data_IF_830394656781
#
_entry.id   IF_830394656781
#
_cell.length_a   1.000
_cell.length_b   1.000
_cell.length_c   1.000
_cell.angle_alpha   90.00
_cell.angle_beta   90.00
_cell.angle_gamma   90.00
#
_symmetry.space_group_name_H-M   'P 1'
#
loop_
_entity.id
_entity.type
_entity.pdbx_description
1 polymer ?
#
# COMPACT_ATOMS: atom_id res chain seq x y z
N UNK A 1 -37.56 -2.03 -7.23
CA UNK A 1 -36.57 -1.46 -7.61
C UNK A 1 -36.14 -1.31 -5.63
N UNK A 2 -34.98 -1.47 -5.25
CA UNK A 2 -34.49 -1.88 -3.90
C UNK A 2 -34.57 -0.31 -3.79
N UNK A 3 -35.27 0.36 -2.58
CA UNK A 3 -34.78 1.29 -2.17
C UNK A 3 -33.64 1.22 -1.65
N UNK A 4 -33.25 0.24 -1.12
CA UNK A 4 -31.65 0.44 -0.19
C UNK A 4 -30.47 0.72 -0.99
N UNK A 5 -29.33 1.65 -0.42
CA UNK A 5 -28.15 1.81 -1.01
C UNK A 5 -27.35 0.87 -1.66
N UNK A 6 -27.34 1.09 -3.14
CA UNK A 6 -26.49 0.54 -3.67
C UNK A 6 -25.04 -0.07 -3.47
N UNK A 7 -24.58 -0.90 -3.76
CA UNK A 7 -22.62 -1.01 -3.23
C UNK A 7 -21.58 -0.74 -4.27
N UNK A 8 -20.84 -0.56 -4.26
CA UNK A 8 -19.74 -0.32 -5.55
C UNK A 8 -18.24 -0.83 -4.78
N UNK A 9 -17.94 -1.68 -5.07
CA UNK A 9 -16.34 -2.24 -4.87
C UNK A 9 -15.33 -1.60 -5.53
N UNK A 10 -14.59 -0.95 -5.02
CA UNK A 10 -13.60 -0.50 -6.01
C UNK A 10 -12.07 -0.36 -5.36
N UNK A 11 -11.16 -1.68 -6.32
CA UNK A 11 -10.58 -1.94 -6.47
C UNK A 11 -9.25 -1.82 -6.92
N UNK A 12 -7.81 -1.38 -6.61
CA UNK A 12 -7.05 -0.80 -7.18
C UNK A 12 -6.80 -1.73 -8.60
N UNK A 13 -6.73 -2.99 -8.98
CA UNK A 13 -6.83 -3.85 -10.44
C UNK A 13 -5.15 -4.42 -10.45
N UNK A 14 -4.95 -5.26 -11.39
CA UNK A 14 -3.49 -6.06 -11.22
C UNK A 14 -3.33 -6.52 -12.84
N UNK A 15 -2.19 -6.77 -13.32
CA UNK A 15 -2.06 -7.53 -14.22
C UNK A 15 -1.74 -8.83 -13.71
N UNK A 16 -1.65 -8.94 -12.69
CA UNK A 16 -1.89 -10.71 -12.21
C UNK A 16 -3.53 -11.69 -12.12
N UNK A 17 -3.44 -12.30 -13.11
CA UNK A 17 -5.21 -12.69 -13.32
C UNK A 17 -5.46 -12.91 -11.86
N UNK A 18 -4.90 -14.03 -11.15
CA UNK A 18 -4.89 -14.50 -9.55
C UNK A 18 -5.59 -13.80 -8.73
N UNK A 19 -4.88 -12.29 -9.03
CA UNK A 19 -5.29 -11.27 -8.05
C UNK A 19 -6.66 -10.63 -8.11
N UNK A 20 -6.96 -10.53 -9.12
CA UNK A 20 -8.29 -10.02 -9.97
C UNK A 20 -9.52 -11.87 -9.98
N UNK A 21 -9.32 -12.63 -9.72
CA UNK A 21 -10.26 -13.35 -9.14
C UNK A 21 -10.57 -13.47 -8.04
N UNK A 22 -9.16 -13.22 -7.26
CA UNK A 22 -9.54 -13.29 -5.69
C UNK A 22 -10.44 -11.69 -4.85
N UNK A 23 -10.24 -10.69 -5.69
CA UNK A 23 -10.79 -9.79 -5.64
C UNK A 23 -12.13 -10.05 -5.94
N UNK A 24 -12.80 -10.54 -7.65
CA UNK A 24 -14.22 -11.25 -7.39
C UNK A 24 -14.34 -11.75 -6.67
N UNK A 25 -13.47 -12.94 -6.07
CA UNK A 25 -14.28 -13.85 -4.65
C UNK A 25 -14.85 -12.75 -3.75
N UNK A 26 -14.10 -11.89 -3.27
CA UNK A 26 -14.65 -10.77 -2.30
C UNK A 26 -15.81 -9.98 -3.02
N UNK A 27 -16.32 -9.64 -4.06
CA UNK A 27 -17.21 -8.93 -4.84
C UNK A 27 -17.85 -10.29 -4.69
N UNK A 28 -18.27 -11.62 -5.12
CA UNK A 28 -18.92 -12.25 -5.06
C UNK A 28 -19.44 -12.45 -3.11
N UNK A 29 -18.93 -12.82 -2.58
CA UNK A 29 -18.88 -12.80 -1.27
C UNK A 29 -19.40 -11.69 -0.55
N UNK A 30 -20.09 -10.56 -0.80
CA UNK A 30 -20.05 -9.31 -0.46
C UNK A 30 -22.10 -9.15 -1.10
N UNK A 31 -21.90 -9.78 -2.31
CA UNK A 31 -23.22 -10.06 -2.59
C UNK A 31 -23.71 -11.05 -1.92
N UNK A 32 -23.54 -11.98 -1.40
CA UNK A 32 -24.39 -13.44 -1.03
C UNK A 32 -24.40 -12.84 1.04
N UNK A 33 -23.69 -11.40 0.83
CA UNK A 33 -23.84 -10.97 2.47
C UNK A 33 -25.32 -9.68 2.29
N UNK A 34 -25.12 -8.86 1.47
CA UNK A 34 -25.89 -8.24 0.75
C UNK A 34 -27.37 -8.12 -0.60
N UNK A 35 -28.16 -9.82 -0.10
CA UNK A 35 -28.76 -10.27 -0.96
C UNK A 35 -30.14 -9.32 -1.90
N UNK A 36 -30.02 -8.18 -0.61
CA UNK A 36 -31.34 -7.45 -1.03
C UNK A 36 -30.98 -5.99 -1.60
N UNK A 37 -29.40 -5.71 -2.00
CA UNK A 37 -29.20 -4.57 -2.43
C UNK A 37 -28.45 -5.12 -3.77
N UNK A 38 -28.11 -3.87 -4.63
CA UNK A 38 -27.48 -3.68 -5.85
C UNK A 38 -25.75 -4.17 -5.37
N UNK A 39 -24.63 -4.73 -6.29
CA UNK A 39 -23.58 -5.04 -6.12
C UNK A 39 -22.55 -5.25 -6.88
N UNK A 40 -21.97 -3.69 -7.15
CA UNK A 40 -20.84 -4.01 -8.20
C UNK A 40 -19.80 -3.62 -7.67
N UNK A 41 -18.95 -3.96 -8.99
CA UNK A 41 -17.31 -3.72 -8.29
C UNK A 41 -16.52 -3.69 -9.47
N UNK A 42 -15.40 -3.15 -9.64
CA UNK A 42 -14.14 -2.10 -10.58
C UNK A 42 -13.23 -1.91 -10.22
N UNK A 43 -12.48 -1.67 -11.23
CA UNK A 43 -10.65 -1.62 -11.03
C UNK A 43 -10.43 0.08 -11.23
N UNK A 44 -9.85 0.47 -10.37
CA UNK A 44 -8.81 1.83 -10.83
C UNK A 44 -7.90 1.69 -12.58
N UNK A 45 -7.36 0.49 -12.22
CA UNK A 45 -6.59 0.25 -13.64
C UNK A 45 -5.86 -1.00 -13.61
N UNK A 46 -5.84 -1.33 -14.92
CA UNK A 46 -4.74 -2.95 -15.50
C UNK A 46 -5.76 -3.83 -15.40
N UNK A 47 -7.07 -4.05 -14.88
CA UNK A 47 -8.40 -4.95 -15.13
C UNK A 47 -9.62 -4.26 -15.74
N UNK A 48 -10.40 -5.57 -15.77
CA UNK A 48 -12.12 -4.58 -16.07
C UNK A 48 -13.04 -6.12 -15.41
N UNK A 49 -14.39 -5.17 -14.94
CA UNK A 49 -14.65 -3.34 -15.83
C UNK A 49 -13.90 -2.64 -14.53
N UNK A 50 -13.94 -1.90 -15.12
CA UNK A 50 -13.06 -0.27 -14.23
C UNK A 50 -14.50 -0.09 -13.55
N UNK A 51 -13.91 0.77 -12.61
CA UNK A 51 -14.91 1.43 -11.41
C UNK A 51 -15.84 2.40 -12.01
N UNK A 52 -15.85 3.02 -13.04
CA UNK A 52 -17.21 3.76 -14.00
C UNK A 52 -18.21 2.71 -14.64
N UNK A 53 -17.17 1.71 -14.95
CA UNK A 53 -18.33 0.66 -15.70
C UNK A 53 -19.42 0.40 -14.16
N UNK A 54 -18.98 -0.02 -13.26
CA UNK A 54 -19.75 -0.53 -12.00
C UNK A 54 -21.11 0.33 -11.50
N UNK A 55 -20.38 1.80 -11.88
CA UNK A 55 -21.25 3.03 -11.38
C UNK A 55 -22.47 2.94 -12.21
N UNK A 56 -21.85 3.16 -13.74
CA UNK A 56 -22.96 3.46 -14.63
C UNK A 56 -24.03 2.54 -14.85
N UNK A 57 -23.62 0.85 -14.34
CA UNK A 57 -24.68 0.15 -14.26
C UNK A 57 -25.59 0.09 -13.17
N UNK A 58 -24.76 0.38 -11.62
CA UNK A 58 -26.07 0.73 -10.76
C UNK A 58 -27.04 1.72 -11.18
N UNK A 59 -26.33 2.90 -11.65
CA UNK A 59 -27.21 3.92 -11.88
C UNK A 59 -28.08 3.54 -12.86
N UNK A 60 -27.90 2.40 -14.16
CA UNK A 60 -28.77 2.03 -14.88
C UNK A 60 -29.67 1.26 -14.63
N UNK A 61 -29.25 0.51 -13.35
CA UNK A 61 -30.00 -0.16 -12.70
C UNK A 61 -31.43 0.47 -11.61
N UNK A 62 -31.46 1.93 -11.56
CA UNK A 62 -32.14 2.84 -10.66
C UNK A 62 -32.08 3.07 -9.44
N UNK A 63 -30.08 2.57 -9.30
CA UNK A 63 -29.96 3.28 -7.89
C UNK A 63 -30.16 4.77 -7.61
N UNK A 64 -30.41 5.00 -6.28
CA UNK A 64 -30.46 6.51 -5.78
C UNK A 64 -29.57 6.61 -4.88
N UNK A 65 -28.80 5.81 -4.14
CA UNK A 65 -27.60 6.00 -3.42
C UNK A 65 -26.56 4.99 -3.33
N UNK A 66 -25.38 4.86 -3.96
CA UNK A 66 -24.35 4.48 -4.61
C UNK A 66 -22.93 4.50 -3.08
N UNK A 67 -23.27 3.65 -2.63
CA UNK A 67 -21.66 3.47 -1.48
C UNK A 67 -20.61 2.71 -1.31
N UNK A 68 -19.49 3.84 -2.28
CA UNK A 68 -18.29 3.39 -2.77
C UNK A 68 -17.26 2.62 -2.17
N UNK A 69 -17.07 1.50 -1.56
CA UNK A 69 -16.01 0.70 -0.44
C UNK A 69 -15.02 1.09 -1.38
N UNK A 70 -13.40 1.07 -0.66
CA UNK A 70 -12.34 1.01 -1.29
C UNK A 70 -11.93 -0.60 -0.75
N UNK A 71 -11.53 -1.62 -1.39
CA UNK A 71 -10.55 -2.63 -1.39
C UNK A 71 -9.19 -2.95 -1.28
N UNK A 72 -9.19 -1.72 -0.38
CA UNK A 72 -7.54 -1.53 0.07
C UNK A 72 -7.78 -1.60 1.37
N UNK A 73 -6.51 -1.65 2.15
CA UNK A 73 -5.93 -2.21 3.45
C UNK A 73 -5.66 -0.83 4.11
N UNK A 74 -4.86 0.37 3.22
CA UNK A 74 -4.66 1.43 4.17
C UNK A 74 -4.87 2.71 3.01
N UNK A 75 -5.33 3.70 3.45
CA UNK A 75 -5.15 5.27 2.71
C UNK A 75 -3.63 5.24 1.89
N UNK A 76 -3.15 5.22 0.46
CA UNK A 76 -2.28 5.83 0.48
C UNK A 76 -2.75 6.96 -0.99
N UNK A 77 -2.00 7.05 -2.06
CA UNK A 77 -2.05 7.86 -3.01
C UNK A 77 -3.80 7.60 -3.97
N UNK A 78 -3.76 6.21 -4.11
CA UNK A 78 -5.07 5.93 -5.07
C UNK A 78 -6.84 6.42 -3.60
N UNK A 79 -6.63 5.47 -2.61
CA UNK A 79 -7.76 5.99 -1.58
C UNK A 79 -7.94 7.59 -1.26
N UNK A 80 -6.74 8.49 -1.08
CA UNK A 80 -7.17 9.57 -1.17
C UNK A 80 -7.09 10.84 -2.03
N UNK A 81 -6.71 10.26 -3.32
CA UNK A 81 -6.57 11.16 -4.37
C UNK A 81 -7.44 10.49 -5.73
N UNK A 82 -7.21 9.46 -6.35
CA UNK A 82 -7.48 8.75 -7.48
C UNK A 82 -9.03 8.26 -7.23
N UNK A 83 -9.43 7.24 -6.39
CA UNK A 83 -11.00 6.84 -6.09
C UNK A 83 -12.10 8.06 -5.77
N UNK A 84 -11.37 8.92 -5.00
CA UNK A 84 -12.30 10.11 -4.67
C UNK A 84 -12.49 11.39 -5.97
N UNK A 85 -11.75 11.14 -6.58
CA UNK A 85 -11.54 11.75 -7.96
C UNK A 85 -12.59 11.14 -8.71
N UNK A 86 -12.38 10.01 -9.55
CA UNK A 86 -13.62 9.05 -10.37
C UNK A 86 -14.74 9.10 -9.74
N UNK A 87 -15.06 8.77 -8.14
CA UNK A 87 -16.21 8.93 -7.68
C UNK A 87 -16.93 10.20 -7.30
N UNK A 88 -16.33 11.41 -7.23
CA UNK A 88 -16.59 12.95 -7.33
C UNK A 88 -17.08 13.09 -9.13
N UNK A 89 -16.21 13.05 -9.78
CA UNK A 89 -16.65 12.96 -11.13
C UNK A 89 -17.97 12.54 -11.67
N UNK A 90 -18.22 11.33 -11.41
CA UNK A 90 -19.58 10.10 -11.57
C UNK A 90 -20.50 10.81 -10.81
N UNK A 91 -20.27 11.60 -9.68
CA UNK A 91 -21.37 12.28 -8.98
C UNK A 91 -21.63 13.41 -9.14
N UNK A 92 -20.86 14.17 -10.12
CA UNK A 92 -21.15 15.57 -10.82
C UNK A 92 -22.09 15.60 -11.97
N UNK A 93 -21.77 13.89 -12.53
CA UNK A 93 -22.56 13.62 -13.82
C UNK A 93 -24.15 13.10 -13.13
N UNK A 94 -24.14 13.07 -12.31
CA UNK A 94 -25.51 12.26 -11.59
C UNK A 94 -26.07 13.15 -10.47
N UNK A 95 -26.25 14.08 -10.54
CA UNK A 95 -26.81 14.56 -9.18
C UNK A 95 -27.99 14.44 -8.51
N UNK A 96 -29.34 13.20 -9.52
CA UNK A 96 -29.89 12.74 -8.85
C UNK A 96 -29.82 11.19 -8.00
N UNK A 97 -28.24 10.63 -7.98
CA UNK A 97 -27.71 10.19 -6.87
C UNK A 97 -26.97 10.40 -5.98
N UNK A 98 -27.31 10.04 -4.53
CA UNK A 98 -26.25 10.39 -3.36
C UNK A 98 -25.06 9.29 -3.66
N UNK A 99 -23.84 9.66 -3.44
CA UNK A 99 -23.01 9.19 -3.86
C UNK A 99 -21.65 8.84 -2.56
N UNK A 100 -21.44 7.97 -1.82
CA UNK A 100 -20.94 8.27 -0.63
C UNK A 100 -19.50 7.31 -0.79
N UNK A 101 -18.52 8.02 -0.64
CA UNK A 101 -17.13 7.31 -0.43
C UNK A 101 -16.87 6.74 1.02
N UNK A 102 -16.68 5.10 1.54
CA UNK A 102 -16.38 5.46 2.51
C UNK A 102 -14.49 5.29 2.69
N UNK A 103 -14.01 4.91 3.81
CA UNK A 103 -12.40 4.79 3.98
C UNK A 103 -12.44 3.04 3.94
N UNK A 104 -10.66 3.02 3.63
CA UNK A 104 -10.46 1.95 3.74
C UNK A 104 -10.32 0.70 4.96
N UNK A 105 -10.08 -0.57 4.84
CA UNK A 105 -10.06 -1.27 5.41
C UNK A 105 -9.37 -0.63 6.99
N UNK A 106 -8.37 0.10 6.81
CA UNK A 106 -7.53 0.08 8.31
C UNK A 106 -7.13 -1.04 8.93
N UNK A 107 -6.66 -0.29 10.33
CA UNK A 107 -6.51 -1.41 11.13
C UNK A 107 -7.72 -1.91 11.80
N UNK A 108 -7.65 -3.09 11.59
CA UNK A 108 -9.29 -3.86 12.44
C UNK A 108 -8.84 -5.01 12.87
N UNK A 109 -9.34 -5.40 13.98
CA UNK A 109 -9.10 -6.26 15.06
C UNK A 109 -9.67 -7.62 14.51
N UNK A 110 -10.50 -7.74 13.32
CA UNK A 110 -10.99 -8.80 12.46
C UNK A 110 -9.81 -9.21 11.51
N UNK A 111 -8.98 -8.13 10.88
CA UNK A 111 -8.15 -8.59 9.79
C UNK A 111 -6.91 -9.04 10.94
N UNK A 112 -6.48 -8.18 12.17
CA UNK A 112 -5.29 -8.98 13.08
C UNK A 112 -5.70 -10.15 13.82
N UNK A 113 -7.22 -10.21 13.73
CA UNK A 113 -7.32 -12.22 14.37
C UNK A 113 -6.66 -13.37 12.47
N UNK A 114 -7.11 -12.55 11.43
CA UNK A 114 -6.68 -13.64 10.35
C UNK A 114 -5.24 -13.91 10.21
N UNK A 115 -4.48 -12.52 11.01
CA UNK A 115 -2.91 -12.30 10.60
C UNK A 115 -2.82 -13.38 11.64
N UNK A 116 -2.98 -13.44 12.46
CA UNK A 116 -3.22 -14.28 13.93
C UNK A 116 -3.06 -15.93 13.65
N UNK A 117 -3.99 -16.03 12.48
CA UNK A 117 -4.32 -17.65 12.05
C UNK A 117 -3.35 -17.77 10.52
N UNK A 118 -2.93 -17.04 10.05
CA UNK A 118 -1.93 -17.61 9.12
C UNK A 118 -0.53 -17.94 9.81
N UNK A 119 -0.14 -17.16 10.92
CA UNK A 119 0.95 -17.22 11.50
C UNK A 119 0.91 -18.49 11.92
N UNK A 120 -0.14 -18.83 12.86
CA UNK A 120 -0.48 -20.32 13.47
C UNK A 120 -0.71 -21.79 12.77
N UNK A 121 -1.40 -21.04 11.87
CA UNK A 121 -0.95 -22.51 10.49
C UNK A 121 -0.15 -22.71 10.00
N UNK A 122 0.74 -21.21 9.94
CA UNK A 122 2.21 -21.41 9.32
C UNK A 122 3.19 -22.37 10.65
N UNK A 123 3.22 -21.83 11.46
CA UNK A 123 3.62 -22.54 12.87
C UNK A 123 3.52 -23.58 13.30
N UNK A 124 2.38 -24.50 12.61
CA UNK A 124 1.65 -25.78 13.02
C UNK A 124 2.29 -26.54 11.64
N UNK A 125 2.79 -26.21 10.50
CA UNK A 125 3.11 -26.41 9.54
C UNK A 125 4.92 -26.62 9.51
N UNK A 126 5.31 -26.20 10.40
CA UNK A 126 6.62 -26.52 10.33
C UNK A 126 7.24 -27.37 11.52
N UNK A 127 8.34 -28.17 10.87
CA UNK A 127 9.10 -29.17 11.59
C UNK A 127 10.30 -28.24 12.91
N UNK A 128 9.80 -29.10 13.75
CA UNK A 128 10.22 -28.47 15.26
C UNK A 128 9.59 -27.40 15.97
N UNK A 129 9.72 -27.84 17.27
CA UNK A 129 8.69 -26.63 18.20
C UNK A 129 9.73 -24.91 18.26
N UNK A 130 9.92 -24.07 17.68
CA UNK A 130 10.59 -23.15 18.73
C UNK A 130 9.76 -21.66 18.85
N UNK A 131 10.06 -21.39 20.14
CA UNK A 131 9.09 -20.69 21.08
C UNK A 131 8.69 -19.26 20.76
N UNK A 132 7.54 -18.88 20.82
CA UNK A 132 7.38 -17.40 19.97
C UNK A 132 8.57 -16.04 20.61
N UNK A 133 9.25 -16.52 22.10
CA UNK A 133 9.90 -15.56 22.56
C UNK A 133 11.28 -15.43 21.72
N UNK A 134 11.68 -16.74 21.12
CA UNK A 134 13.05 -17.09 20.16
C UNK A 134 12.41 -16.75 18.76
N UNK A 135 11.42 -16.30 18.46
CA UNK A 135 11.08 -15.99 17.07
C UNK A 135 11.16 -14.36 16.93
N UNK A 136 10.97 -14.05 15.38
CA UNK A 136 11.50 -12.84 14.92
C UNK A 136 10.17 -12.66 13.76
N UNK A 137 8.96 -12.12 14.21
CA UNK A 137 8.06 -11.37 13.11
C UNK A 137 8.31 -10.54 12.28
N UNK A 138 8.26 -10.91 10.79
CA UNK A 138 8.67 -9.71 10.30
C UNK A 138 7.46 -9.63 9.42
N UNK A 139 6.66 -8.65 9.34
CA UNK A 139 5.64 -8.04 8.71
C UNK A 139 5.92 -7.06 7.47
N UNK A 140 5.40 -7.79 6.13
CA UNK A 140 5.70 -7.54 5.09
C UNK A 140 4.53 -6.65 4.66
N UNK A 141 4.66 -4.81 4.38
CA UNK A 141 3.81 -4.25 3.49
C UNK A 141 4.46 -4.02 1.93
N UNK A 142 3.22 -3.50 1.04
CA UNK A 142 3.47 -3.14 -0.09
C UNK A 142 4.25 -2.63 -0.36
N UNK A 143 4.65 -1.43 0.83
CA UNK A 143 5.70 0.06 0.94
C UNK A 143 4.63 1.21 -0.15
N UNK A 144 4.70 2.52 0.33
CA UNK A 144 4.08 3.74 -0.83
C UNK A 144 4.66 5.19 -0.21
N UNK A 145 4.60 6.19 -0.93
CA UNK A 145 5.24 6.99 -0.74
C UNK A 145 4.85 7.84 0.53
N UNK A 146 3.34 7.32 1.07
CA UNK A 146 2.67 7.71 1.93
C UNK A 146 3.32 7.41 2.88
N UNK A 147 4.06 8.16 4.06
CA UNK A 147 3.80 7.87 5.44
C UNK A 147 3.41 7.56 6.75
N UNK A 148 2.04 7.58 6.43
CA UNK A 148 0.91 7.01 7.14
C UNK A 148 0.71 5.96 6.79
N UNK A 149 0.03 5.76 5.82
CA UNK A 149 0.13 4.30 5.04
C UNK A 149 1.30 3.47 5.76
N UNK A 150 2.37 3.42 5.44
CA UNK A 150 3.21 2.98 6.03
C UNK A 150 3.25 2.84 7.22
N UNK A 151 3.36 3.72 8.10
CA UNK A 151 3.35 3.94 9.72
C UNK A 151 2.31 2.79 10.19
N UNK A 152 0.75 2.64 9.38
CA UNK A 152 0.34 1.99 9.65
C UNK A 152 0.56 0.59 10.20
N UNK A 153 1.88 -0.30 8.96
CA UNK A 153 2.25 -1.62 8.77
C UNK A 153 2.83 -2.06 10.44
N UNK A 154 3.68 -0.40 10.39
CA UNK A 154 4.22 -0.53 11.64
C UNK A 154 2.97 -0.60 13.02
N UNK A 155 2.17 -0.25 12.98
CA UNK A 155 1.03 -0.28 14.16
C UNK A 155 0.93 -2.05 14.27
N UNK A 156 0.07 -2.79 12.59
CA UNK A 156 0.26 -4.05 12.50
C UNK A 156 0.81 -4.86 13.25
N UNK A 157 2.26 -4.90 13.30
CA UNK A 157 3.46 -5.45 13.29
C UNK A 157 3.53 -5.48 14.55
N UNK A 158 3.12 -4.08 15.68
CA UNK A 158 3.41 -4.04 17.39
C UNK A 158 2.43 -4.82 17.89
N UNK A 159 1.07 -4.51 17.09
CA UNK A 159 -0.10 -5.02 18.33
C UNK A 159 0.27 -6.63 17.86
N UNK A 160 0.67 -7.06 16.63
CA UNK A 160 0.45 -9.00 16.48
C UNK A 160 1.75 -9.57 17.11
N UNK A 161 2.49 -8.46 16.77
CA UNK A 161 4.37 -9.04 18.14
C UNK A 161 4.15 -8.72 19.64
N UNK A 162 3.75 -7.75 20.13
CA UNK A 162 2.90 -8.22 21.32
C UNK A 162 1.69 -9.17 22.13
N UNK A 163 0.76 -8.91 21.13
CA UNK A 163 -0.74 -9.97 21.20
C UNK A 163 -0.30 -11.08 21.38
N UNK A 164 0.79 -11.79 20.49
CA UNK A 164 1.10 -13.21 20.15
C UNK A 164 2.49 -13.59 21.04
N UNK A 165 3.08 -12.73 21.49
CA UNK A 165 3.91 -12.98 22.35
C UNK A 165 5.40 -13.25 21.87
N UNK A 166 6.02 -12.93 20.50
CA UNK A 166 7.38 -13.04 19.75
C UNK A 166 8.18 -12.38 20.74
N UNK A 167 9.48 -12.71 20.27
CA UNK A 167 10.71 -12.36 21.46
C UNK A 167 10.84 -10.84 20.42
N UNK A 168 10.56 -10.21 18.89
CA UNK A 168 10.60 -9.24 18.50
C UNK A 168 9.37 -9.04 16.94
N UNK A 169 9.44 -7.54 16.44
CA UNK A 169 8.44 -7.45 15.42
C UNK A 169 9.63 -6.79 15.15
N UNK A 170 9.57 -6.73 13.16
CA UNK A 170 10.09 -6.04 12.51
C UNK A 170 9.34 -5.59 10.97
N UNK A 171 9.72 -4.63 10.12
CA UNK A 171 8.81 -4.43 9.01
C UNK A 171 9.60 -4.09 8.62
N UNK A 172 9.06 -4.38 6.96
CA UNK A 172 10.18 -4.31 5.35
C UNK A 172 8.56 -3.89 4.37
N UNK A 173 9.61 -4.14 3.06
CA UNK A 173 8.36 -3.61 2.34
C UNK A 173 8.62 -4.07 0.97
N UNK A 174 7.56 -4.61 0.25
CA UNK A 174 8.11 -5.33 -1.36
C UNK A 174 8.36 -4.24 -1.91
N UNK A 175 7.85 -3.07 -1.93
CA UNK A 175 7.97 -1.77 -3.43
C UNK A 175 8.06 -0.70 -2.11
N UNK A 176 8.83 0.23 -3.24
CA UNK A 176 8.39 1.64 -2.68
C UNK A 176 9.53 2.28 -1.51
N UNK A 177 8.80 1.74 -0.45
CA UNK A 177 9.35 2.02 0.99
C UNK A 177 10.47 1.45 0.75
N UNK A 178 11.10 1.41 2.21
CA UNK A 178 12.70 0.88 2.72
C UNK A 178 12.53 0.72 3.85
N UNK A 179 13.18 -0.32 4.75
CA UNK A 179 13.84 -1.25 3.77
C UNK A 179 13.03 -2.57 3.03
N UNK A 180 13.60 -2.59 2.03
CA UNK A 180 13.39 -3.84 0.92
C UNK A 180 13.12 -4.84 1.91
N UNK A 181 12.42 -6.13 1.00
CA UNK A 181 12.43 -7.58 1.60
C UNK A 181 14.13 -8.19 2.50
N UNK A 182 14.85 -8.02 0.96
CA UNK A 182 15.91 -8.93 1.33
C UNK A 182 16.62 -8.04 2.32
N UNK A 183 16.98 -6.48 2.27
CA UNK A 183 17.45 -5.89 3.42
C UNK A 183 17.00 -5.97 4.74
N UNK A 184 15.30 -6.02 4.80
CA UNK A 184 14.78 -5.97 6.05
C UNK A 184 15.29 -7.34 6.66
N UNK A 185 15.28 -8.32 6.28
CA UNK A 185 15.50 -10.20 6.31
C UNK A 185 17.18 -10.39 6.67
N UNK A 186 17.73 -9.15 5.92
CA UNK A 186 19.41 -9.79 6.21
C UNK A 186 19.47 -9.03 7.97
N UNK A 187 19.38 -7.62 7.98
CA UNK A 187 19.28 -7.28 9.31
C UNK A 187 18.34 -8.53 9.90
N UNK A 188 17.26 -8.77 10.11
CA UNK A 188 16.69 -9.64 11.37
C UNK A 188 17.25 -10.48 11.49
N UNK A 189 18.18 -11.31 10.27
CA UNK A 189 18.93 -12.47 10.99
C UNK A 189 20.06 -12.40 11.69
N UNK A 190 20.34 -10.93 11.78
CA UNK A 190 21.86 -10.62 12.50
C UNK A 190 21.28 -10.24 14.22
N UNK A 191 20.00 -10.02 14.56
CA UNK A 191 19.34 -10.16 15.81
C UNK A 191 19.45 -11.61 16.82
N UNK A 192 19.79 -12.80 16.18
CA UNK A 192 20.47 -13.75 16.63
C UNK A 192 18.94 -15.00 17.13
N UNK A 193 17.91 -14.38 16.63
CA UNK A 193 16.51 -15.00 16.80
C UNK A 193 16.71 -16.46 15.82
N UNK A 194 16.19 -18.04 16.67
CA UNK A 194 15.88 -18.81 15.95
C UNK A 194 14.95 -18.98 14.75
N UNK A 195 13.65 -18.56 14.67
CA UNK A 195 12.92 -18.14 13.65
C UNK A 195 12.77 -16.98 13.32
N UNK A 196 12.51 -16.97 11.91
CA UNK A 196 11.51 -15.29 11.41
C UNK A 196 10.46 -15.92 11.07
N UNK A 197 9.61 -15.46 11.21
CA UNK A 197 8.32 -15.72 10.43
C UNK A 197 7.64 -14.22 9.60
N UNK A 198 8.05 -14.75 8.04
CA UNK A 198 7.39 -13.32 7.00
C UNK A 198 5.88 -13.55 6.97
N UNK A 199 5.37 -12.50 7.17
CA UNK A 199 3.94 -11.83 7.18
C UNK A 199 3.40 -11.02 6.09
N UNK A 200 3.55 -11.82 4.82
CA UNK A 200 2.54 -10.69 3.89
C UNK A 200 1.11 -9.75 4.47
N UNK A 201 1.74 -8.67 4.48
CA UNK A 201 0.28 -7.97 4.93
C UNK A 201 -0.42 -7.57 3.91
N UNK A 202 -1.07 -8.29 2.75
CA UNK A 202 -2.09 -8.13 1.54
C UNK A 202 -3.16 -9.07 1.70
N UNK A 203 -4.56 -8.28 0.94
CA UNK A 203 -5.41 -8.99 0.58
C UNK A 203 -5.25 -10.07 -0.30
N UNK A 204 -4.86 -9.40 -1.19
CA UNK A 204 -4.74 -10.63 -2.72
C UNK A 204 -3.43 -10.83 -3.32
N UNK A 205 -3.30 -12.07 -3.50
CA UNK A 205 -2.06 -12.67 -4.76
C UNK A 205 -1.59 -11.69 -5.22
N UNK A 206 -0.41 -11.92 -5.83
CA UNK A 206 0.46 -11.47 -7.16
C UNK A 206 1.43 -11.19 -7.30
N UNK A 207 2.20 -10.76 -8.72
CA UNK A 207 3.46 -10.64 -8.70
C UNK A 207 4.38 -10.03 -7.25
N UNK A 208 3.74 -9.22 -6.31
CA UNK A 208 4.64 -8.89 -4.99
C UNK A 208 4.09 -10.15 -4.13
N UNK A 209 3.69 -10.44 -3.81
CA UNK A 209 3.58 -11.69 -2.69
C UNK A 209 4.42 -12.59 -3.16
N UNK A 210 4.23 -12.71 -4.77
CA UNK A 210 5.87 -13.88 -4.71
C UNK A 210 6.87 -13.96 -5.02
N UNK A 211 7.17 -12.43 -4.63
CA UNK A 211 8.45 -11.99 -5.33
C UNK A 211 8.63 -11.61 -3.69
N UNK A 212 7.88 -11.54 -2.39
CA UNK A 212 8.42 -11.61 -1.11
C UNK A 212 8.89 -13.35 -0.77
N UNK A 213 8.06 -14.24 -1.06
CA UNK A 213 8.46 -15.68 -0.83
C UNK A 213 9.41 -15.66 -1.77
N UNK A 214 10.25 -15.18 -2.83
CA UNK A 214 11.18 -15.67 -3.60
C UNK A 214 12.44 -15.65 -2.74
N UNK A 215 12.60 -13.97 -2.53
CA UNK A 215 13.62 -13.09 -1.84
C UNK A 215 13.43 -13.79 -0.07
N UNK A 216 12.21 -14.24 0.27
CA UNK A 216 12.82 -14.98 2.03
C UNK A 216 13.60 -16.49 1.38
N UNK A 217 13.30 -16.85 0.34
CA UNK A 217 14.09 -18.44 0.43
C UNK A 217 15.71 -17.95 -0.28
N UNK A 218 15.74 -16.87 -1.05
CA UNK A 218 16.95 -16.57 -1.25
C UNK A 218 17.98 -15.82 0.05
N UNK A 219 17.15 -15.07 0.92
CA UNK A 219 17.84 -14.98 2.20
C UNK A 219 17.79 -16.20 3.05
N UNK A 220 16.75 -16.51 3.48
CA UNK A 220 17.28 -18.24 3.83
C UNK A 220 18.47 -19.26 3.85
N UNK A 221 18.47 -18.81 2.59
CA UNK A 221 19.71 -20.07 1.88
C UNK A 221 20.98 -19.33 2.55
N UNK A 222 20.92 -18.22 2.90
CA UNK A 222 22.30 -17.55 3.60
C UNK A 222 22.52 -17.68 4.49
N UNK A 223 21.47 -17.94 5.85
CA UNK A 223 21.47 -18.09 6.63
C UNK A 223 20.93 -19.55 7.06
N UNK A 224 21.04 -20.85 7.51
CA UNK A 224 20.87 -22.07 7.12
C UNK A 224 20.92 -22.65 8.83
N UNK A 225 21.01 -21.77 9.74
CA UNK A 225 20.85 -22.06 10.98
C UNK A 225 19.94 -21.21 11.53
N UNK A 226 19.14 -20.70 10.95
CA UNK A 226 17.69 -19.48 11.23
C UNK A 226 16.70 -20.11 10.56
N UNK A 227 15.68 -20.63 11.25
CA UNK A 227 14.50 -21.35 10.53
C UNK A 227 13.24 -19.91 9.47
N UNK A 228 13.54 -19.71 8.29
CA UNK A 228 12.61 -18.68 7.57
C UNK A 228 10.74 -19.79 7.57
N UNK A 229 9.94 -18.91 8.02
CA UNK A 229 8.79 -19.30 8.15
C UNK A 229 8.34 -18.29 6.96
N UNK A 230 7.32 -18.93 5.83
CA UNK A 230 6.35 -17.58 5.13
C UNK A 230 4.92 -18.18 5.99
N UNK A 231 4.14 -17.04 5.95
CA UNK A 231 3.09 -17.13 6.02
C UNK A 231 1.86 -17.13 4.89
N UNK A 232 0.84 -17.70 4.94
CA UNK A 232 -0.17 -17.22 3.65
C UNK A 232 -0.78 -15.60 4.31
N UNK A 233 -0.82 -14.67 3.38
CA UNK A 233 -1.97 -13.79 3.45
C UNK A 233 -3.24 -13.65 3.39
N UNK A 234 -3.78 -12.83 3.95
CA UNK A 234 -5.05 -12.38 4.19
C UNK A 234 -6.57 -12.88 3.59
N UNK A 235 -6.20 -13.02 2.45
CA UNK A 235 -7.28 -13.74 1.18
C UNK A 235 -8.92 -13.10 1.36
N UNK A 236 -9.67 -14.33 0.66
CA UNK A 236 -11.17 -14.22 1.20
C UNK A 236 -11.35 -14.71 2.51
N UNK A 237 -10.73 -14.54 3.56
CA UNK A 237 -11.21 -15.12 4.97
C UNK A 237 -12.66 -14.34 5.44
N UNK A 238 -13.28 -15.32 6.06
CA UNK A 238 -14.86 -14.86 6.46
C UNK A 238 -14.34 -13.43 7.39
N UNK A 239 -13.44 -13.25 8.39
CA UNK A 239 -13.09 -11.98 8.63
C UNK A 239 -12.70 -10.94 7.83
N UNK A 240 -12.20 -11.49 6.52
CA UNK A 240 -11.89 -10.07 5.93
C UNK A 240 -13.64 -9.80 5.11
N UNK A 241 -13.99 -10.71 4.74
CA UNK A 241 -15.67 -10.08 4.45
C UNK A 241 -15.93 -9.63 5.56
N UNK A 242 -16.09 -9.54 6.57
CA UNK A 242 -16.89 -9.30 7.84
C UNK A 242 -16.23 -7.56 7.96
N UNK A 243 -14.99 -7.26 7.64
CA UNK A 243 -14.48 -6.31 7.68
C UNK A 243 -14.90 -5.39 6.72
N UNK A 244 -15.00 -5.72 5.52
CA UNK A 244 -16.09 -4.75 4.86
C UNK A 244 -17.41 -4.90 4.79
N UNK A 245 -18.03 -5.59 5.63
CA UNK A 245 -19.46 -5.25 5.56
C UNK A 245 -19.27 -3.97 6.87
N UNK A 246 -18.39 -4.28 8.06
CA UNK A 246 -18.61 -3.06 8.64
C UNK A 246 -17.97 -1.70 8.07
N UNK A 247 -17.09 -1.56 6.56
CA UNK A 247 -17.17 -0.52 5.93
C UNK A 247 -18.44 -0.09 5.24
N UNK A 248 -19.07 -1.15 5.42
CA UNK A 248 -20.49 -0.50 4.78
C UNK A 248 -21.75 -0.09 5.61
N UNK A 249 -21.83 -0.88 7.14
CA UNK A 249 -22.25 0.18 7.99
C UNK A 249 -21.83 1.19 8.39
N UNK A 250 -20.94 1.41 8.29
CA UNK A 250 -20.57 2.83 8.73
C UNK A 250 -20.72 3.74 7.63
N UNK A 251 -20.62 3.40 6.54
CA UNK A 251 -21.03 4.87 5.48
C UNK A 251 -22.82 4.72 5.80
N UNK A 252 -23.82 4.25 6.53
CA UNK A 252 -25.18 3.45 6.52
C UNK A 252 -25.21 4.81 7.57
N UNK A 253 -24.52 4.33 8.23
CA UNK A 253 -24.54 5.16 9.45
C UNK A 253 -24.05 6.41 9.80
N UNK A 254 -23.55 7.22 8.48
CA UNK A 254 -22.67 8.04 8.27
C UNK A 254 -21.46 8.70 8.96
N UNK A 255 -20.68 7.79 9.30
CA UNK A 255 -19.41 7.24 10.01
C UNK A 255 -18.35 7.47 9.12
N UNK A 256 -17.22 7.91 8.79
CA UNK A 256 -15.81 7.40 7.96
C UNK A 256 -16.20 7.77 6.29
N UNK A 257 -17.08 8.58 6.24
CA UNK A 257 -17.10 9.02 4.90
C UNK A 257 -16.06 10.00 4.46
N UNK A 258 -15.17 9.57 3.19
CA UNK A 258 -13.98 10.00 2.91
C UNK A 258 -14.28 10.98 1.83
N UNK A 259 -15.32 11.27 1.00
CA UNK A 259 -15.53 11.96 -0.59
C UNK A 259 -15.53 13.38 -0.37
N UNK A 260 -14.36 14.51 0.86
CA UNK A 260 -14.58 15.62 1.50
C UNK A 260 -14.47 16.45 0.37
N UNK A 261 -14.50 16.67 -0.65
CA UNK A 261 -14.12 17.72 -1.75
C UNK A 261 -13.44 18.63 -1.51
N UNK A 262 -12.88 18.81 -0.06
CA UNK A 262 -12.31 20.03 0.36
C UNK A 262 -10.92 19.93 0.08
N UNK A 263 -9.99 18.95 0.71
CA UNK A 263 -8.70 18.58 0.01
C UNK A 263 -8.11 17.28 0.10
N UNK A 264 -7.22 17.34 -0.36
CA UNK A 264 -6.31 16.56 -0.93
C UNK A 264 -5.83 15.68 0.26
N UNK A 265 -5.41 15.49 1.15
CA UNK A 265 -5.23 15.04 2.33
C UNK A 265 -5.72 15.74 3.65
N UNK A 266 -7.14 15.40 4.52
CA UNK A 266 -7.27 15.77 5.62
C UNK A 266 -6.63 16.30 6.47
N UNK A 267 -5.31 15.45 6.73
CA UNK A 267 -4.40 15.78 7.85
C UNK A 267 -2.98 15.68 7.08
N UNK A 268 -1.83 17.07 8.26
CA UNK A 268 -1.29 17.20 7.00
C UNK A 268 -0.14 16.22 7.74
N UNK A 269 0.71 16.02 6.20
CA UNK A 269 1.50 14.66 6.65
C UNK A 269 2.82 15.95 6.31
N UNK A 270 4.30 15.47 7.18
CA UNK A 270 5.31 16.14 7.08
C UNK A 270 5.90 15.98 5.47
N UNK A 271 6.01 16.60 4.77
CA UNK A 271 6.77 17.09 3.45
C UNK A 271 5.63 16.90 2.38
N UNK A 272 4.58 17.11 2.81
CA UNK A 272 3.43 17.76 2.04
C UNK A 272 2.44 18.66 2.28
N UNK A 273 3.25 19.37 3.35
CA UNK A 273 2.45 20.73 3.32
C UNK A 273 1.70 21.32 2.61
N UNK A 274 2.38 21.81 1.63
CA UNK A 274 1.66 22.50 0.44
C UNK A 274 0.17 21.84 -0.44
N UNK A 275 0.49 20.31 -0.10
CA UNK A 275 -1.18 19.62 -0.49
C UNK A 275 -1.92 19.94 0.73
N UNK A 276 -1.80 20.36 1.44
CA UNK A 276 -2.75 20.61 2.21
C UNK A 276 -4.31 21.33 1.87
N UNK A 277 -5.79 20.76 2.07
CA UNK A 277 -6.27 21.86 1.34
C UNK A 277 -6.68 21.96 -0.31
N UNK A 278 -5.28 21.39 -1.03
CA UNK A 278 -5.17 21.02 -2.29
C UNK A 278 -6.77 19.90 -2.50
N UNK A 279 -7.47 20.66 -4.47
CA UNK A 279 -8.44 20.12 -4.56
C UNK A 279 -7.90 18.61 -5.26
N UNK A 280 -8.78 17.28 -4.93
CA UNK A 280 -7.96 16.16 -5.79
C UNK A 280 -8.49 16.05 -6.85
N UNK A 281 -7.36 15.86 -7.89
CA UNK A 281 -6.66 15.26 -8.95
C UNK A 281 -6.29 13.99 -9.06
N UNK A 282 -7.06 13.05 -9.94
CA UNK A 282 -6.64 11.94 -10.32
C UNK A 282 -5.67 11.29 -11.31
N UNK A 283 -4.72 11.25 -11.12
CA UNK A 283 -3.37 10.36 -11.99
C UNK A 283 -3.78 9.91 -13.06
N UNK A 284 -4.24 8.85 -12.96
CA UNK A 284 -4.80 7.95 -13.99
C UNK A 284 -5.55 8.69 -15.48
N UNK A 285 -4.68 9.27 -15.86
CA UNK A 285 -5.83 10.08 -17.35
C UNK A 285 -6.06 8.70 -18.19
N UNK A 286 -5.97 7.37 -18.37
CA UNK A 286 -5.90 6.16 -19.08
C UNK A 286 -6.21 5.20 -17.78
N UNK A 287 -7.77 5.01 -17.61
CA UNK A 287 -7.94 3.66 -16.99
C UNK A 287 -8.75 2.95 -17.94
N UNK A 288 -7.71 2.44 -18.34
CA UNK A 288 -7.95 1.58 -19.66
C UNK A 288 -7.48 -0.14 -19.12
N UNK A 289 -8.79 -0.65 -18.36
CA UNK A 289 -8.58 -2.02 -18.30
C UNK A 289 -8.00 -2.98 -19.74
N UNK A 290 -7.42 -4.32 -18.87
CA UNK A 290 -7.48 -4.97 -20.03
C UNK A 290 -8.51 -5.50 -21.39
N UNK A 291 -8.26 -5.23 -22.27
CA UNK A 291 -9.48 -5.47 -23.34
C UNK A 291 -10.67 -4.29 -23.32
N UNK A 292 -10.45 -3.35 -23.03
CA UNK A 292 -10.66 -2.08 -23.28
C UNK A 292 -10.35 -1.20 -24.50
N UNK A 293 -10.70 -2.18 -25.68
CA UNK A 293 -10.51 -1.24 -27.15
C UNK A 293 -11.18 -0.46 -28.08
N UNK A 294 -11.64 0.55 -26.50
CA UNK A 294 -12.91 1.42 -26.71
C UNK A 294 -11.93 3.16 -26.58
N UNK A 295 -11.82 3.49 -27.91
CA UNK A 295 -11.38 4.77 -28.69
C UNK A 295 -12.59 5.89 -27.48
N UNK A 296 -12.22 6.91 -26.45
CA UNK A 296 -13.09 7.74 -26.15
C UNK A 296 -11.69 8.95 -26.25
N UNK A 297 -11.46 9.42 -27.30
CA UNK A 297 -10.85 10.58 -27.34
C UNK A 297 -11.32 11.69 -26.34
N UNK A 298 -11.28 12.06 -25.08
CA UNK A 298 -11.69 13.41 -25.11
C UNK A 298 -10.59 14.05 -25.02
N UNK A 299 -10.33 15.13 -25.80
CA UNK A 299 -9.21 16.30 -25.50
C UNK A 299 -9.69 17.40 -25.16
N UNK A 300 -9.02 17.32 -23.76
CA UNK A 300 -9.05 18.36 -23.22
C UNK A 300 -7.71 19.02 -23.10
N UNK A 301 -7.65 19.46 -23.52
CA UNK A 301 -6.31 19.96 -23.60
C UNK A 301 -6.06 21.27 -23.02
N UNK A 302 -5.46 20.82 -21.63
CA UNK A 302 -4.84 21.70 -20.45
C UNK A 302 -3.06 21.67 -21.05
N UNK A 303 -2.53 22.09 -21.65
CA UNK A 303 -1.43 22.63 -20.96
C UNK A 303 -1.16 23.12 -19.85
N UNK A 304 -0.22 22.10 -19.02
CA UNK A 304 0.73 22.48 -18.07
C UNK A 304 2.05 22.54 -18.35
N UNK A 305 2.50 23.90 -18.56
CA UNK A 305 3.81 24.54 -18.76
C UNK A 305 4.22 24.32 -16.94
N UNK A 306 5.01 23.15 -16.77
CA UNK A 306 5.37 22.89 -15.45
C UNK A 306 7.34 22.75 -16.25
N UNK A 307 7.70 24.18 -16.30
CA UNK A 307 8.82 24.79 -16.27
C UNK A 307 9.56 24.50 -15.21
N UNK A 308 10.20 22.87 -15.27
CA UNK A 308 11.46 22.32 -14.54
C UNK A 308 12.82 23.26 -14.87
N UNK A 309 13.26 23.87 -14.41
CA UNK A 309 14.73 24.26 -15.28
C UNK A 309 15.52 23.62 -14.43
N UNK A 310 16.28 22.76 -15.19
CA UNK A 310 17.21 22.06 -14.67
C UNK A 310 18.66 22.37 -15.39
N UNK A 311 18.88 23.89 -14.99
CA UNK A 311 20.39 24.03 -15.34
C UNK A 311 21.36 22.66 -15.66
N UNK A 312 21.15 22.45 -16.32
CA UNK A 312 22.93 21.70 -16.77
C UNK A 312 23.65 22.06 -17.29
N UNK A 313 24.75 22.66 -16.68
CA UNK A 313 25.82 22.96 -17.13
C UNK A 313 26.59 22.16 -17.53
N UNK A 314 27.22 21.92 -18.80
CA UNK A 314 28.04 21.66 -19.92
C UNK A 314 29.24 22.41 -19.64
N UNK A 315 30.35 22.31 -19.23
CA UNK A 315 31.52 22.98 -19.10
C UNK A 315 32.18 22.61 -20.35
N UNK A 316 32.46 23.29 -20.84
CA UNK A 316 33.35 22.80 -22.28
C UNK A 316 34.60 22.76 -22.14
N UNK A 317 35.44 22.26 -22.73
CA UNK A 317 36.80 21.93 -22.04
C UNK A 317 37.71 23.15 -23.43
N UNK A 318 38.24 24.27 -22.88
CA UNK A 318 39.47 24.70 -23.54
C UNK A 318 40.86 24.74 -22.94
N UNK A 319 41.84 23.61 -23.58
CA UNK A 319 42.93 23.51 -22.90
C UNK A 319 43.68 24.86 -23.60
N UNK A 320 44.32 25.37 -22.53
CA UNK A 320 45.72 26.17 -22.67
C UNK A 320 46.49 25.44 -21.36
N UNK A 321 47.98 25.20 -22.53
CA UNK A 321 49.19 24.50 -21.69
C UNK A 321 49.82 25.98 -21.20
N UNK A 322 50.93 25.54 -20.28
CA UNK A 322 51.75 26.50 -20.00
C UNK A 322 52.33 26.47 -18.70
N UNK A 323 53.21 25.59 -18.03
CA UNK A 323 54.37 26.14 -17.72
C UNK A 323 55.10 26.04 -16.45
N UNK A 324 55.86 24.73 -15.61
CA UNK A 324 56.44 24.97 -14.75
C UNK A 324 56.72 26.48 -13.61
N UNK A 325 56.41 25.79 -12.45
CA UNK A 325 57.91 26.06 -11.13
C UNK A 325 57.82 25.26 -10.06
N UNK A 326 58.78 24.58 -10.26
CA UNK A 326 59.05 24.19 -8.52
C UNK A 326 59.61 25.36 -7.60
N UNK A 327 58.92 24.95 -6.19
CA UNK A 327 59.75 25.24 -5.05
C UNK A 327 59.56 24.32 -3.94
N UNK A 328 60.56 23.65 -3.41
CA UNK A 328 60.87 23.42 -2.15
C UNK A 328 61.06 23.87 -1.24
N UNK A 329 60.57 23.53 -0.09
CA UNK A 329 60.85 24.03 1.19
C UNK A 329 60.73 23.38 2.41
N UNK A 330 61.38 22.41 2.88
CA UNK A 330 61.81 21.92 4.13
C UNK A 330 61.90 22.73 5.33
N UNK A 331 61.37 22.30 6.22
CA UNK A 331 61.91 22.50 7.58
C UNK A 331 60.86 21.90 8.59
N UNK A 332 61.22 21.09 9.50
CA UNK A 332 61.92 20.92 10.42
C UNK A 332 60.91 21.48 12.17
N UNK A 333 61.22 20.35 12.54
CA UNK A 333 60.87 19.74 14.10
C UNK A 333 61.36 20.79 15.34
N UNK A 334 61.25 21.13 16.12
CA UNK A 334 61.31 20.06 17.57
C UNK A 334 60.46 20.20 18.61
N UNK A 335 60.64 18.59 18.94
CA UNK A 335 60.56 18.09 20.57
C UNK A 335 60.00 19.36 21.66
N UNK A 336 59.23 19.00 22.80
CA UNK A 336 59.35 19.37 24.47
C UNK A 336 57.87 18.88 24.85
N UNK A 337 57.39 18.20 25.35
CA UNK A 337 57.89 17.53 26.97
C UNK A 337 57.48 17.93 28.08
N UNK A 338 56.80 16.48 28.53
CA UNK A 338 56.93 16.30 29.77
C UNK A 338 55.55 17.36 30.97
N UNK A 339 54.76 16.92 31.27
CA UNK A 339 54.31 17.19 32.45
C UNK A 339 52.86 16.18 33.50
N UNK A 340 53.31 15.51 33.92
CA UNK A 340 52.12 14.60 35.22
C UNK A 340 51.35 15.91 36.08
N UNK A 341 50.44 14.92 36.35
CA UNK A 341 49.67 14.75 37.59
C UNK A 341 48.28 15.80 38.07
N UNK A 342 47.13 15.79 37.79
CA UNK A 342 46.65 14.78 38.98
C UNK A 342 45.25 14.48 38.76
#
# INVERSE_FOLDING_TARGET
MSDKPAIMICGHGSRDEGAVEEFNLVAKNLRERFPDRLVESGFLEFATPIIRTGLDKLAAQGAKQILCLPGMLFAAGHVKNDLPSEINNFALEHEDIDVRFGRELAIDRRLLEVCKTRIEEAEAACDGEVARADTLLMVVGRGTNDSDANSNVHKVMRMLWEGMGFGWGEVCYSGVAVPRVPDGLEHAAKLGYKRIIVMPYFLFTGILVNRIYDQTDEVAAKYPNIQFVKTSYLKDHPLVIDAFVERVEEMLSGDNNMNCQLCKYREQIIGYESDVGAAQVGHHHHVMGIGTDGHHHHDHGHAHDHGHDHGHHHHHHHGHDHGHHHHDHTHDHPHHGDGEKT
#
